data_IF_955980442955
#
_entry.id   IF_955980442955
#
_cell.length_a   1.000
_cell.length_b   1.000
_cell.length_c   1.000
_cell.angle_alpha   90.00
_cell.angle_beta   90.00
_cell.angle_gamma   90.00
#
_symmetry.space_group_name_H-M   'P 1'
#
loop_
_entity.id
_entity.type
_entity.pdbx_description
1 polymer ?
#
# COMPACT_ATOMS: atom_id res chain seq x y z
N UNK A 1 -21.20 -9.37 -8.28
CA UNK A 1 -21.03 -8.98 -10.43
C UNK A 1 -20.23 -8.18 -10.88
N UNK A 2 -20.41 -7.25 -10.44
CA UNK A 2 -20.04 -5.41 -11.42
C UNK A 2 -18.52 -5.53 -10.92
N UNK A 3 -18.01 -6.09 -10.34
CA UNK A 3 -17.08 -5.90 -9.14
C UNK A 3 -16.08 -6.55 -10.14
N UNK A 4 -16.54 -7.96 -10.27
CA UNK A 4 -16.07 -9.21 -11.23
C UNK A 4 -15.28 -8.90 -12.39
N UNK A 5 -16.86 -8.12 -12.73
CA UNK A 5 -16.97 -7.65 -14.59
C UNK A 5 -15.68 -7.07 -14.73
N UNK A 6 -15.64 -5.54 -14.14
CA UNK A 6 -14.76 -4.30 -13.80
C UNK A 6 -13.29 -4.89 -13.80
N UNK A 7 -13.10 -6.09 -12.94
CA UNK A 7 -11.90 -6.60 -12.67
C UNK A 7 -10.95 -6.84 -13.57
N UNK A 8 -11.90 -7.77 -14.55
CA UNK A 8 -11.95 -8.76 -15.92
C UNK A 8 -11.71 -7.61 -16.91
N UNK A 9 -12.50 -6.52 -17.05
CA UNK A 9 -12.14 -5.52 -17.79
C UNK A 9 -10.55 -4.79 -17.54
N UNK A 10 -10.48 -4.74 -16.62
CA UNK A 10 -9.66 -3.53 -16.24
C UNK A 10 -8.17 -4.78 -16.39
N UNK A 11 -7.82 -5.77 -16.39
CA UNK A 11 -7.22 -6.56 -16.85
C UNK A 11 -7.21 -6.64 -18.33
N UNK A 12 -8.20 -6.99 -18.75
CA UNK A 12 -7.85 -6.63 -20.39
C UNK A 12 -7.45 -5.57 -21.11
N UNK A 13 -7.75 -4.56 -20.03
CA UNK A 13 -7.51 -2.71 -20.79
C UNK A 13 -5.61 -2.57 -20.56
N UNK A 14 -5.35 -3.08 -19.64
CA UNK A 14 -3.85 -3.44 -19.03
C UNK A 14 -2.86 -4.12 -20.01
N UNK A 15 -3.64 -5.35 -20.39
CA UNK A 15 -3.13 -6.33 -21.82
C UNK A 15 -3.31 -5.68 -23.22
N UNK A 16 -4.01 -5.24 -23.54
CA UNK A 16 -4.52 -4.72 -24.90
C UNK A 16 -4.85 -3.01 -24.87
N UNK A 17 -4.58 -2.47 -26.29
CA UNK A 17 -4.61 -1.01 -26.49
C UNK A 17 -5.74 -0.22 -26.96
N UNK A 18 -7.29 -0.95 -26.28
CA UNK A 18 -8.14 -0.71 -26.52
C UNK A 18 -8.86 0.11 -25.86
N UNK A 19 -9.06 1.75 -26.14
CA UNK A 19 -9.28 2.57 -24.97
C UNK A 19 -10.89 2.56 -24.66
N UNK A 20 -11.46 1.72 -25.18
CA UNK A 20 -13.22 1.85 -25.00
C UNK A 20 -13.39 0.83 -23.74
N UNK A 21 -12.32 -0.50 -23.59
CA UNK A 21 -12.35 -1.65 -22.60
C UNK A 21 -12.33 -0.55 -21.35
N UNK A 22 -11.03 0.18 -21.21
CA UNK A 22 -10.66 1.10 -19.83
C UNK A 22 -11.72 1.66 -19.42
N UNK A 23 -12.50 2.80 -20.10
CA UNK A 23 -14.22 3.60 -20.09
C UNK A 23 -14.76 2.51 -19.63
N UNK A 24 -15.16 1.25 -20.11
CA UNK A 24 -15.68 0.47 -19.06
C UNK A 24 -15.30 -0.23 -18.13
N UNK A 25 -13.91 -0.43 -17.99
CA UNK A 25 -13.98 -1.08 -16.31
C UNK A 25 -13.82 0.31 -15.59
N UNK A 26 -13.52 1.59 -15.52
CA UNK A 26 -13.66 2.28 -15.01
C UNK A 26 -14.93 2.81 -14.51
N UNK A 27 -16.09 2.71 -15.60
CA UNK A 27 -17.22 3.29 -15.20
C UNK A 27 -17.92 1.68 -14.92
N UNK A 28 -17.43 0.39 -14.60
CA UNK A 28 -18.07 -0.86 -14.32
C UNK A 28 -17.76 -0.76 -12.35
N UNK A 29 -16.44 -0.05 -12.07
CA UNK A 29 -15.71 -0.30 -10.91
C UNK A 29 -16.27 0.87 -10.54
N UNK A 30 -16.66 2.27 -10.95
CA UNK A 30 -17.03 3.19 -10.08
C UNK A 30 -18.33 2.74 -9.66
N UNK A 31 -19.26 1.91 -10.43
CA UNK A 31 -20.95 1.81 -9.70
C UNK A 31 -20.52 0.30 -8.64
N UNK A 32 -19.77 -0.39 -8.81
CA UNK A 32 -19.45 -1.24 -7.93
C UNK A 32 -19.11 -0.85 -6.13
N UNK A 33 -18.84 0.37 -6.45
CA UNK A 33 -18.19 1.21 -5.33
C UNK A 33 -19.55 1.73 -4.48
N UNK A 34 -20.71 2.00 -5.47
CA UNK A 34 -22.01 2.59 -4.83
C UNK A 34 -23.17 1.54 -4.64
N UNK A 35 -22.72 0.18 -5.04
CA UNK A 35 -23.69 -0.43 -4.87
C UNK A 35 -23.09 -1.59 -3.63
N UNK A 36 -24.53 -1.52 -3.25
CA UNK A 36 -24.51 -2.48 -1.45
C UNK A 36 -23.48 -3.64 -1.40
N UNK A 37 -22.16 -3.42 -0.39
CA UNK A 37 -20.93 -4.20 -0.55
C UNK A 37 -21.41 -5.29 0.61
N UNK A 38 -20.62 -6.30 0.56
CA UNK A 38 -21.12 -7.49 1.31
C UNK A 38 -20.15 -7.23 3.05
N UNK A 39 -19.94 -5.85 2.96
CA UNK A 39 -19.37 -5.82 4.27
C UNK A 39 -17.86 -4.37 3.90
N UNK A 40 -17.22 -4.32 4.67
CA UNK A 40 -15.89 -3.50 5.17
C UNK A 40 -15.08 -3.35 3.76
N UNK A 41 -14.68 -4.61 4.45
CA UNK A 41 -13.50 -5.46 3.42
C UNK A 41 -14.11 -5.80 1.85
N UNK A 42 -15.38 -6.31 1.99
CA UNK A 42 -15.66 -6.08 -0.05
C UNK A 42 -15.73 -4.66 -0.23
N UNK A 43 -16.34 -3.59 0.37
CA UNK A 43 -16.44 -2.18 -0.01
C UNK A 43 -14.67 -1.60 -0.31
N UNK A 44 -13.40 -2.15 0.38
CA UNK A 44 -13.07 -1.69 0.34
C UNK A 44 -11.78 -2.11 -0.78
N UNK A 45 -12.00 -3.94 -1.15
CA UNK A 45 -11.48 -4.21 -2.36
C UNK A 45 -11.89 -3.45 -3.65
N UNK A 46 -13.81 -3.09 -3.35
CA UNK A 46 -14.12 -2.56 -4.35
C UNK A 46 -13.27 -1.16 -5.02
N UNK A 47 -13.17 -0.09 -3.69
CA UNK A 47 -12.15 0.91 -4.12
C UNK A 47 -10.97 0.92 -4.10
N UNK A 48 -10.23 0.48 -3.91
CA UNK A 48 -8.58 -0.48 -4.44
C UNK A 48 -8.55 -0.56 -5.99
N UNK A 49 -9.42 -1.50 -6.36
CA UNK A 49 -9.42 -2.07 -7.91
C UNK A 49 -10.22 -0.61 -8.60
N UNK A 50 -11.16 0.16 -7.90
CA UNK A 50 -11.52 1.33 -8.82
C UNK A 50 -10.44 2.31 -9.11
N UNK A 51 -9.50 2.52 -7.59
CA UNK A 51 -8.56 3.24 -7.83
C UNK A 51 -7.36 2.78 -9.04
N UNK A 52 -7.36 1.26 -8.84
CA UNK A 52 -6.32 1.01 -9.54
C UNK A 52 -6.64 1.37 -11.48
N UNK A 53 -8.07 0.99 -11.35
CA UNK A 53 -8.60 1.71 -12.81
C UNK A 53 -8.51 2.77 -13.37
N UNK A 54 -8.86 3.74 -12.61
CA UNK A 54 -8.61 5.27 -12.74
C UNK A 54 -6.99 5.74 -12.66
N UNK A 55 -6.08 5.18 -12.15
CA UNK A 55 -4.27 5.09 -12.60
C UNK A 55 -4.40 4.72 -13.59
N UNK A 56 -5.00 3.74 -14.05
CA UNK A 56 -4.38 3.42 -15.93
C UNK A 56 -4.72 4.43 -16.52
N UNK A 57 -6.38 5.09 -16.53
CA UNK A 57 -6.92 5.59 -16.97
C UNK A 57 -6.20 7.08 -17.17
N UNK A 58 -5.56 7.69 -15.87
CA UNK A 58 -4.53 8.58 -15.51
C UNK A 58 -3.66 8.74 -16.36
N UNK A 59 -2.50 7.55 -16.45
CA UNK A 59 -0.98 7.36 -17.15
C UNK A 59 -1.73 7.35 -18.77
N UNK A 60 -2.86 6.86 -18.98
CA UNK A 60 -3.05 7.38 -20.67
C UNK A 60 -3.17 8.99 -21.17
N UNK A 61 -4.08 9.72 -20.34
CA UNK A 61 -5.02 10.55 -20.38
C UNK A 61 -4.41 11.36 -19.66
N UNK A 62 -3.78 11.77 -19.29
CA UNK A 62 -3.23 12.79 -17.58
C UNK A 62 -3.79 13.77 -17.52
N UNK A 63 -5.04 13.34 -16.90
CA UNK A 63 -6.29 14.07 -16.96
C UNK A 63 -6.58 14.47 -14.75
N UNK A 64 -5.98 15.22 -14.48
CA UNK A 64 -5.45 15.41 -12.69
C UNK A 64 -6.87 15.41 -12.37
N UNK A 65 -8.23 15.50 -12.71
CA UNK A 65 -9.21 15.14 -11.90
C UNK A 65 -9.67 13.71 -11.38
N UNK A 66 -9.06 12.49 -12.59
CA UNK A 66 -9.34 11.11 -12.74
C UNK A 66 -8.27 10.93 -11.60
N UNK A 67 -6.81 11.17 -11.46
CA UNK A 67 -6.05 11.32 -10.68
C UNK A 67 -6.18 11.89 -9.00
N UNK A 68 -7.11 12.63 -8.79
CA UNK A 68 -7.60 13.10 -7.37
C UNK A 68 -8.65 12.13 -7.16
N UNK A 69 -9.14 11.74 -7.72
CA UNK A 69 -10.22 10.66 -7.56
C UNK A 69 -9.31 9.09 -7.50
N UNK A 70 -8.55 8.98 -7.79
CA UNK A 70 -7.77 7.84 -7.64
C UNK A 70 -7.01 7.98 -6.41
N UNK A 71 -6.45 8.95 -5.87
CA UNK A 71 -6.15 9.43 -4.82
C UNK A 71 -7.20 9.00 -3.54
N UNK A 72 -8.52 9.91 -3.72
CA UNK A 72 -9.50 9.64 -2.62
C UNK A 72 -9.44 8.10 -2.04
N UNK A 73 -9.59 7.64 -3.68
CA UNK A 73 -10.52 6.36 -3.17
C UNK A 73 -9.38 5.60 -2.21
N UNK A 74 -7.94 5.43 -3.26
CA UNK A 74 -6.55 4.87 -1.70
C UNK A 74 -6.81 5.57 -0.29
N UNK A 75 -6.75 6.77 -0.24
CA UNK A 75 -6.88 7.17 0.84
C UNK A 75 -8.13 6.51 2.07
N UNK A 76 -9.22 6.76 1.34
CA UNK A 76 -10.41 5.61 2.14
C UNK A 76 -10.17 4.56 2.38
N UNK A 77 -9.62 3.28 1.74
CA UNK A 77 -9.00 2.32 1.93
C UNK A 77 -7.98 2.39 2.79
N UNK A 78 -6.92 2.81 2.97
CA UNK A 78 -6.05 3.00 4.12
C UNK A 78 -6.57 3.47 5.56
N UNK A 79 -8.47 4.04 5.41
CA UNK A 79 -8.66 4.87 6.77
C UNK A 79 -9.27 3.81 6.92
N UNK A 80 -9.72 2.46 6.35
CA UNK A 80 -10.24 1.74 7.28
C UNK A 80 -9.68 0.38 7.81
N UNK A 81 -9.79 1.09 9.24
CA UNK A 81 -9.54 0.24 10.24
C UNK A 81 -9.81 -1.38 10.52
N UNK A 82 -11.07 -1.60 9.75
CA UNK A 82 -11.29 -3.37 9.82
C UNK A 82 -10.42 -3.72 8.93
N UNK A 83 -9.94 -3.32 7.78
CA UNK A 83 -9.51 -3.73 6.94
C UNK A 83 -7.73 -4.37 7.32
N UNK A 84 -7.08 -5.43 7.06
CA UNK A 84 -5.52 -5.54 7.42
C UNK A 84 -4.78 -4.89 7.23
N UNK A 85 -3.55 -4.65 8.33
CA UNK A 85 -2.50 -3.34 7.92
C UNK A 85 -1.70 -3.65 7.06
N UNK A 86 -1.41 -4.90 5.95
CA UNK A 86 -0.44 -4.57 5.06
C UNK A 86 -1.91 -4.01 4.01
N UNK A 87 -3.00 -4.63 3.58
CA UNK A 87 -3.53 -3.75 2.79
C UNK A 87 -3.99 -1.95 2.71
N UNK A 88 -3.89 -1.78 4.11
CA UNK A 88 -4.21 -0.42 4.22
C UNK A 88 -2.51 0.54 4.33
N UNK A 89 -1.60 -0.14 4.24
CA UNK A 89 0.25 0.60 4.21
C UNK A 89 -0.10 0.29 2.64
N UNK A 90 -0.74 -1.06 1.65
CA UNK A 90 -0.38 -0.60 0.36
C UNK A 90 -1.37 0.79 -0.08
N UNK A 91 -2.06 0.42 0.04
CA UNK A 91 -3.70 1.46 -0.09
C UNK A 91 -2.97 2.87 -0.21
N UNK A 92 -1.92 2.90 1.31
CA UNK A 92 -1.65 4.91 1.94
C UNK A 92 -0.34 4.61 0.88
N UNK A 93 0.53 3.64 0.82
CA UNK A 93 1.51 4.18 -0.53
C UNK A 93 0.72 4.40 -1.75
N UNK A 94 0.44 3.35 -2.09
CA UNK A 94 -0.43 4.04 -4.18
C UNK A 94 -1.34 5.60 -3.63
N UNK A 95 -1.81 6.22 -2.63
CA UNK A 95 -2.45 7.34 -2.36
C UNK A 95 -0.67 8.32 -2.65
N UNK A 96 0.01 7.85 -1.81
CA UNK A 96 1.19 8.71 -1.64
C UNK A 96 1.78 8.68 -2.84
N UNK A 97 1.79 8.11 -4.00
CA UNK A 97 2.58 8.01 -5.30
C UNK A 97 1.70 8.54 -6.52
N UNK A 98 0.31 8.35 -6.15
CA UNK A 98 -0.74 8.92 -6.96
C UNK A 98 -0.70 10.85 -6.38
N UNK A 99 -0.94 11.12 -5.43
CA UNK A 99 -0.16 12.51 -5.14
C UNK A 99 0.75 13.26 -5.39
N UNK A 100 1.99 12.53 -5.61
CA UNK A 100 3.43 12.50 -5.74
C UNK A 100 3.44 12.81 -7.94
N UNK A 101 2.71 12.03 -8.52
CA UNK A 101 2.62 12.29 -9.52
C UNK A 101 1.94 13.28 -10.47
N UNK A 102 1.12 13.75 -9.74
CA UNK A 102 0.68 15.01 -9.48
C UNK A 102 1.12 16.20 -9.31
N UNK A 103 2.32 16.20 -8.76
CA UNK A 103 3.30 17.34 -8.02
C UNK A 103 2.84 17.55 -6.57
N UNK A 104 1.85 16.90 -5.89
CA UNK A 104 1.24 17.29 -4.55
C UNK A 104 1.60 17.06 -3.37
N UNK A 105 3.61 17.68 -3.49
CA UNK A 105 4.21 16.70 -2.37
C UNK A 105 3.57 16.67 -0.77
N UNK A 106 2.77 17.92 -0.39
CA UNK A 106 2.24 17.81 0.38
C UNK A 106 1.14 16.64 1.67
N UNK A 107 0.47 16.51 -0.08
CA UNK A 107 -0.45 15.19 0.16
C UNK A 107 0.66 13.72 0.05
N UNK A 108 1.20 13.93 -0.93
CA UNK A 108 2.37 12.57 -0.59
C UNK A 108 2.80 12.27 0.42
N UNK A 109 3.14 13.40 0.84
CA UNK A 109 3.49 13.25 2.47
C UNK A 109 2.68 12.41 3.29
N UNK A 110 1.62 13.02 3.32
CA UNK A 110 0.51 12.31 4.48
C UNK A 110 0.31 10.69 3.66
N UNK A 111 0.08 10.78 2.25
CA UNK A 111 0.09 9.08 2.64
C UNK A 111 1.09 8.05 2.36
N UNK A 112 2.32 8.54 2.64
CA UNK A 112 3.02 7.71 2.60
C UNK A 112 3.60 7.62 4.26
N UNK A 113 3.49 8.95 4.71
CA UNK A 113 3.68 9.08 6.21
C UNK A 113 2.58 7.94 6.76
N UNK A 114 1.50 7.75 6.27
CA UNK A 114 0.63 7.15 7.53
C UNK A 114 0.93 5.38 6.96
N UNK A 115 1.49 5.29 5.31
CA UNK A 115 1.89 3.78 5.26
C UNK A 115 2.91 3.53 6.11
N UNK A 116 4.25 4.09 6.41
CA UNK A 116 5.34 4.28 7.57
C UNK A 116 4.74 4.27 8.69
N UNK A 117 3.62 5.25 9.29
CA UNK A 117 3.10 4.78 10.84
C UNK A 117 2.34 3.26 10.78
N UNK A 118 1.91 2.67 10.04
CA UNK A 118 1.04 1.53 10.11
C UNK A 118 1.96 0.75 9.85
N UNK A 119 3.34 0.45 9.38
CA UNK A 119 4.33 -0.65 9.00
C UNK A 119 4.56 -1.66 10.82
N UNK A 120 4.75 -1.18 12.05
CA UNK A 120 4.50 -1.74 13.20
C UNK A 120 3.64 -3.05 12.99
N UNK A 121 2.47 -2.38 12.82
CA UNK A 121 1.05 -2.93 12.68
C UNK A 121 1.24 -3.83 11.47
N UNK A 122 2.12 -4.62 10.69
CA UNK A 122 1.92 -5.14 9.44
C UNK A 122 2.78 -6.80 9.83
N UNK A 123 3.11 -6.34 10.87
CA UNK A 123 4.32 -7.98 11.32
C UNK A 123 3.31 -8.80 12.11
N UNK A 124 2.76 -9.71 10.93
CA UNK A 124 2.21 -10.92 11.45
C UNK A 124 3.11 -11.96 11.70
N UNK A 125 3.61 -12.44 13.11
CA UNK A 125 4.59 -12.91 14.08
C UNK A 125 4.64 -14.56 13.54
N UNK A 126 4.55 -15.18 12.30
CA UNK A 126 4.10 -16.06 11.58
C UNK A 126 4.41 -16.38 9.94
N UNK A 127 5.35 -15.49 9.08
CA UNK A 127 5.50 -15.74 8.28
C UNK A 127 7.22 -15.75 7.80
N UNK A 128 7.34 -16.55 6.69
CA UNK A 128 8.73 -17.51 6.96
C UNK A 128 10.08 -16.71 6.85
N UNK A 129 11.14 -17.19 6.69
CA UNK A 129 12.82 -16.35 6.34
C UNK A 129 12.80 -15.96 5.46
N UNK A 130 11.77 -16.13 3.91
CA UNK A 130 12.05 -16.14 3.21
C UNK A 130 11.69 -14.47 2.80
N UNK A 131 10.28 -14.28 3.09
CA UNK A 131 9.84 -13.22 3.29
C UNK A 131 10.52 -12.05 3.87
N UNK A 132 11.57 -12.11 5.00
CA UNK A 132 11.83 -11.15 5.58
C UNK A 132 12.83 -9.99 5.06
N UNK A 133 13.42 -10.65 3.49
CA UNK A 133 14.27 -9.81 2.82
C UNK A 133 13.25 -8.51 1.97
N UNK A 134 12.56 -9.48 1.57
CA UNK A 134 11.25 -8.38 0.84
C UNK A 134 10.43 -7.39 1.84
N UNK A 135 10.31 -8.10 2.93
CA UNK A 135 9.52 -7.07 3.90
C UNK A 135 10.81 -5.84 4.27
N UNK A 136 12.10 -6.09 4.32
CA UNK A 136 13.12 -5.15 4.72
C UNK A 136 13.56 -4.30 3.33
N UNK A 137 13.10 -4.71 2.11
CA UNK A 137 13.36 -3.85 1.23
C UNK A 137 12.05 -3.30 1.06
N UNK A 138 10.74 -3.59 1.68
CA UNK A 138 9.89 -3.16 1.53
C UNK A 138 9.66 -1.74 2.10
N UNK A 139 10.21 -2.10 3.66
CA UNK A 139 10.12 -0.72 4.85
C UNK A 139 10.70 0.29 4.50
N UNK A 140 12.46 -0.43 3.66
CA UNK A 140 13.62 0.76 3.39
C UNK A 140 12.97 1.55 1.61
N UNK A 141 12.28 0.81 1.38
CA UNK A 141 11.63 1.70 0.46
C UNK A 141 10.68 2.59 0.34
N UNK A 142 9.59 2.18 1.22
CA UNK A 142 8.48 3.05 1.51
C UNK A 142 9.00 4.13 2.23
N UNK A 143 10.29 4.58 3.61
CA UNK A 143 10.76 5.40 4.02
C UNK A 143 11.53 6.29 3.40
N UNK A 144 12.30 5.63 2.25
CA UNK A 144 12.79 6.24 1.39
C UNK A 144 11.88 7.33 0.46
N UNK A 145 11.29 6.80 -0.17
CA UNK A 145 9.71 7.42 -0.43
C UNK A 145 9.05 8.61 -0.26
N UNK A 146 8.97 8.22 1.04
CA UNK A 146 8.28 9.11 2.06
C UNK A 146 9.36 10.50 2.44
N UNK A 147 10.43 10.14 2.76
CA UNK A 147 11.28 11.17 2.65
C UNK A 147 11.84 11.96 1.31
N UNK A 148 11.72 11.28 0.15
CA UNK A 148 11.74 11.74 -0.77
C UNK A 148 10.97 13.11 -1.41
N UNK A 149 9.42 12.59 -0.62
CA UNK A 149 8.41 13.54 -0.73
C UNK A 149 8.15 14.71 0.28
N UNK A 150 9.15 14.54 1.34
CA UNK A 150 8.92 15.60 2.49
C UNK A 150 10.16 16.48 1.79
N UNK A 151 11.01 16.10 1.56
CA UNK A 151 12.32 17.44 1.02
C UNK A 151 11.61 17.90 -0.32
N UNK A 152 10.95 17.35 -1.09
CA UNK A 152 10.27 18.28 -2.43
C UNK A 152 8.91 18.85 -1.82
N UNK A 153 8.24 18.43 -0.93
CA UNK A 153 7.74 19.48 -0.36
C UNK A 153 8.39 20.60 0.50
N UNK A 154 9.84 20.43 0.80
CA UNK A 154 10.54 21.40 1.21
C UNK A 154 10.61 21.40 3.08
N UNK A 155 10.10 20.30 3.34
CA UNK A 155 10.75 20.00 4.46
C UNK A 155 11.79 18.43 5.10
N UNK A 156 13.18 19.09 5.01
CA UNK A 156 14.38 18.22 5.32
C UNK A 156 14.10 17.60 7.07
N UNK A 157 13.66 18.29 7.45
CA UNK A 157 13.64 18.05 8.90
C UNK A 157 12.71 16.52 9.20
N UNK A 158 11.36 16.46 9.05
CA UNK A 158 10.43 15.28 8.09
C UNK A 158 10.94 14.38 7.69
N UNK A 159 11.57 14.84 6.44
CA UNK A 159 12.66 13.72 6.03
C UNK A 159 13.45 12.53 6.49
N UNK A 160 13.79 13.29 7.70
CA UNK A 160 15.12 12.51 8.71
C UNK A 160 14.23 11.84 9.27
N UNK A 161 13.34 12.50 10.00
CA UNK A 161 11.86 11.97 10.72
C UNK A 161 11.41 10.27 10.02
N UNK A 162 10.87 10.35 8.90
CA UNK A 162 10.38 9.15 8.38
C UNK A 162 11.38 8.15 8.29
N UNK A 163 12.78 8.70 7.81
CA UNK A 163 13.87 7.83 7.58
C UNK A 163 14.10 7.21 8.68
N UNK A 164 14.74 7.38 9.98
CA UNK A 164 14.99 7.32 11.16
C UNK A 164 14.00 6.00 11.81
N UNK A 165 11.99 6.57 11.63
CA UNK A 165 11.10 5.88 11.70
C UNK A 165 11.19 4.43 10.98
N UNK A 166 11.70 4.42 9.84
CA UNK A 166 11.76 3.25 9.18
C UNK A 166 12.56 2.27 9.43
N UNK A 167 13.91 3.22 9.94
CA UNK A 167 15.00 2.21 10.59
C UNK A 167 14.66 1.73 11.98
N UNK A 168 13.87 1.87 12.89
CA UNK A 168 13.34 1.80 14.08
C UNK A 168 12.44 0.61 13.88
N UNK A 169 11.32 0.77 13.16
CA UNK A 169 10.80 -0.13 12.67
C UNK A 169 11.53 -1.85 12.27
N UNK A 170 12.74 -1.56 11.38
CA UNK A 170 13.93 -2.82 10.92
C UNK A 170 14.60 -2.86 11.81
N UNK A 171 14.78 -2.00 13.15
CA UNK A 171 15.73 -2.70 14.26
C UNK A 171 14.79 -3.38 15.75
N UNK A 172 13.74 -2.89 15.66
CA UNK A 172 12.94 -3.46 16.75
C UNK A 172 12.24 -5.18 16.03
N UNK A 173 12.00 -5.51 14.69
CA UNK A 173 11.79 -6.32 13.94
C UNK A 173 13.22 -7.50 14.16
N UNK A 174 14.19 -7.41 13.97
CA UNK A 174 15.70 -7.56 14.57
C UNK A 174 15.73 -7.97 16.15
N UNK A 175 15.40 -7.41 16.74
CA UNK A 175 15.41 -7.76 18.42
C UNK A 175 14.22 -8.88 18.46
N UNK A 176 13.00 -8.59 18.04
CA UNK A 176 11.76 -9.75 18.23
C UNK A 176 12.24 -10.82 17.47
N UNK A 177 13.32 -11.34 16.64
CA UNK A 177 13.58 -12.34 15.65
C UNK A 177 14.29 -12.69 16.77
N UNK A 178 15.48 -12.23 17.65
CA UNK A 178 16.63 -12.70 18.34
C UNK A 178 15.95 -13.24 19.32
N UNK A 179 14.63 -12.65 19.79
CA UNK A 179 14.17 -13.07 21.18
C UNK A 179 13.19 -14.08 20.84
N UNK A 180 12.73 -14.51 20.10
CA UNK A 180 12.10 -15.74 19.11
C UNK A 180 13.39 -17.13 18.99
N UNK A 181 13.91 -16.83 18.50
CA UNK A 181 15.47 -17.69 18.35
C UNK A 181 15.62 -18.00 20.03
N UNK A 182 16.14 -17.36 21.07
CA UNK A 182 16.32 -17.85 22.28
C UNK A 182 15.15 -18.84 23.05
N UNK A 183 13.89 -18.22 22.18
CA UNK A 183 12.80 -19.07 23.36
C UNK A 183 12.72 -20.48 22.69
N UNK A 184 12.80 -20.58 21.29
CA UNK A 184 12.93 -21.95 20.96
C UNK A 184 14.29 -23.00 21.09
N UNK A 185 15.24 -22.25 21.13
CA UNK A 185 16.29 -22.57 21.91
C UNK A 185 16.22 -23.42 23.43
N UNK A 186 15.73 -22.30 24.23
CA UNK A 186 15.58 -22.62 25.22
C UNK A 186 14.42 -23.89 25.44
N UNK A 187 13.40 -24.27 24.63
CA UNK A 187 12.42 -24.84 24.82
C UNK A 187 12.30 -26.58 23.80
N UNK A 188 13.30 -25.94 23.15
CA UNK A 188 13.94 -27.29 21.93
C UNK A 188 15.67 -27.46 21.77
N UNK A 189 16.44 -27.34 22.57
CA UNK A 189 18.13 -27.38 22.62
C UNK A 189 18.51 -28.19 21.10
N UNK A 190 17.79 -29.25 20.75
CA UNK A 190 18.31 -30.54 20.29
C UNK A 190 17.99 -30.23 18.75
N UNK A 191 16.65 -29.05 18.63
CA UNK A 191 16.16 -28.91 17.21
C UNK A 191 16.79 -27.64 17.09
N UNK A 192 17.38 -26.62 17.65
CA UNK A 192 18.32 -25.78 17.60
C UNK A 192 19.72 -25.94 17.74
N UNK A 193 20.42 -27.36 17.56
CA UNK A 193 21.76 -27.78 17.46
C UNK A 193 21.93 -28.17 16.25
N UNK A 194 20.69 -28.28 15.02
CA UNK A 194 20.46 -28.70 14.17
C UNK A 194 20.58 -27.65 12.97
N UNK A 195 20.30 -26.82 12.76
CA UNK A 195 20.25 -25.47 12.14
C UNK A 195 20.98 -24.14 12.41
#
# INVERSE_FOLDING_TARGET
LLHNLGSALLRGARAGDDPAVLGRAVATLGRAVWAPSGGETAHADHLRTYADALRTLYERDGDPGVLLAAEDAYRQVAALGSVPAARRIEAAREWGAAAADGGRWEEAVRGYRQAVELLPFSVTRRLARDDQEHRLATVHGLAAEAAACAVNAGDPRLAVLLLEQGRGVLLWQAVAARGEWQRLHDAHPELAARF
#
